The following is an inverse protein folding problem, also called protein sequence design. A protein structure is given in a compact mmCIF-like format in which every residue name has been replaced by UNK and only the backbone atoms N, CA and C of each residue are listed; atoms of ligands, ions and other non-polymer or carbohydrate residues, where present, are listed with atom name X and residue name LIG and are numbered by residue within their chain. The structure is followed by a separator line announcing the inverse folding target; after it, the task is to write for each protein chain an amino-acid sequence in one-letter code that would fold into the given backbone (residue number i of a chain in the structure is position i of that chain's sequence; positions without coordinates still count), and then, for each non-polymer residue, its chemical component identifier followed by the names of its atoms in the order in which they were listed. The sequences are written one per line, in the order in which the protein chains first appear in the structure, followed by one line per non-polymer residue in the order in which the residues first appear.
data_IF_980610400787
#
_entry.id   IF_980610400787
#
_cell.length_a   1.000
_cell.length_b   1.000
_cell.length_c   1.000
_cell.angle_alpha   90.00
_cell.angle_beta   90.00
_cell.angle_gamma   90.00
#
_symmetry.space_group_name_H-M   'P 1'
#
loop_
_entity.id
_entity.type
_entity.pdbx_description
1 polymer ?
#
# COMPACT_ATOMS: atom_id res chain seq x y z
N UNK A 1 55.80 -10.11 -33.53
CA UNK A 1 56.86 -11.36 -33.25
C UNK A 1 56.33 -12.01 -31.88
N UNK A 2 55.70 -13.09 -31.75
CA UNK A 2 56.30 -14.51 -31.88
C UNK A 2 57.12 -14.94 -30.99
N UNK A 3 56.49 -15.51 -30.36
CA UNK A 3 57.39 -16.68 -29.45
C UNK A 3 55.92 -16.94 -28.42
N UNK A 4 55.12 -17.92 -28.37
CA UNK A 4 55.36 -19.62 -28.94
C UNK A 4 55.76 -20.38 -27.89
N UNK A 5 54.75 -21.26 -27.17
CA UNK A 5 55.04 -22.14 -26.12
C UNK A 5 56.14 -23.46 -25.93
N UNK A 6 56.14 -23.68 -24.72
CA UNK A 6 55.93 -25.13 -24.28
C UNK A 6 54.93 -25.83 -23.16
N UNK A 7 55.48 -27.26 -23.22
CA UNK A 7 54.94 -28.17 -24.11
C UNK A 7 54.50 -29.51 -22.91
N UNK A 8 53.55 -30.23 -23.81
CA UNK A 8 52.89 -31.62 -23.26
C UNK A 8 53.72 -32.29 -22.08
N UNK A 9 52.94 -32.58 -20.92
CA UNK A 9 53.55 -33.95 -20.81
C UNK A 9 51.67 -34.83 -20.46
N UNK A 10 50.99 -35.53 -21.16
CA UNK A 10 50.18 -36.27 -21.22
C UNK A 10 50.82 -37.53 -20.04
N UNK A 11 49.92 -38.17 -19.13
CA UNK A 11 49.77 -39.18 -18.64
C UNK A 11 48.37 -39.49 -17.84
N UNK A 12 47.54 -40.10 -18.88
CA UNK A 12 47.52 -41.39 -18.59
C UNK A 12 46.32 -42.23 -17.38
N UNK A 13 44.68 -42.42 -18.05
CA UNK A 13 43.95 -42.88 -17.48
C UNK A 13 43.85 -43.76 -16.34
N UNK A 14 42.74 -43.55 -15.73
CA UNK A 14 41.81 -45.33 -15.40
C UNK A 14 40.75 -44.27 -14.89
N UNK A 15 39.98 -45.32 -15.78
CA UNK A 15 38.39 -45.84 -15.87
C UNK A 15 37.93 -45.96 -14.77
N UNK A 16 37.28 -45.77 -13.62
CA UNK A 16 36.33 -46.37 -13.02
C UNK A 16 34.92 -45.87 -13.20
N UNK A 17 34.30 -47.03 -13.55
CA UNK A 17 32.66 -46.74 -13.74
C UNK A 17 32.18 -47.22 -12.35
N UNK A 18 31.82 -46.88 -11.35
CA UNK A 18 30.73 -47.07 -10.45
C UNK A 18 29.73 -46.42 -10.39
N UNK A 19 28.61 -47.06 -10.83
CA UNK A 19 27.45 -46.83 -10.64
C UNK A 19 26.63 -46.72 -9.25
N UNK A 20 26.93 -45.36 -8.80
CA UNK A 20 25.83 -44.97 -7.66
C UNK A 20 24.52 -43.82 -8.18
N UNK A 21 23.70 -45.00 -7.36
CA UNK A 21 22.48 -43.82 -7.45
C UNK A 21 22.41 -42.59 -7.16
N UNK A 22 21.81 -42.02 -8.25
CA UNK A 22 21.80 -40.51 -8.01
C UNK A 22 20.55 -39.90 -7.07
N UNK A 23 20.66 -40.61 -5.73
CA UNK A 23 20.11 -39.72 -4.96
C UNK A 23 20.14 -38.09 -5.69
N UNK A 24 19.05 -37.48 -5.70
CA UNK A 24 19.12 -36.12 -6.32
C UNK A 24 18.32 -35.47 -4.53
N UNK A 25 19.30 -35.40 -3.77
CA UNK A 25 19.09 -34.54 -2.93
C UNK A 25 18.84 -33.26 -2.59
N UNK A 26 17.17 -32.61 -2.60
CA UNK A 26 16.49 -31.50 -2.72
C UNK A 26 17.44 -30.64 -2.28
N UNK A 27 17.74 -29.37 -2.92
CA UNK A 27 18.26 -28.20 -2.56
C UNK A 27 17.73 -28.11 -1.71
N UNK A 28 18.59 -27.77 -0.58
CA UNK A 28 17.93 -27.39 0.75
C UNK A 28 17.93 -25.91 0.76
N UNK A 29 16.33 -25.88 0.93
CA UNK A 29 15.61 -24.86 0.57
C UNK A 29 16.60 -23.17 1.38
N UNK A 30 16.58 -22.41 0.65
CA UNK A 30 17.03 -20.89 1.22
C UNK A 30 16.53 -20.63 2.69
N UNK A 31 17.36 -21.00 3.77
CA UNK A 31 16.91 -20.54 5.05
C UNK A 31 16.43 -18.88 4.63
N UNK A 32 14.99 -18.53 5.24
CA UNK A 32 14.72 -17.40 5.24
C UNK A 32 15.45 -16.66 6.26
N UNK A 33 16.54 -16.20 6.54
CA UNK A 33 17.31 -14.97 7.82
C UNK A 33 15.92 -14.88 8.86
N UNK A 34 16.36 -15.47 9.75
CA UNK A 34 14.81 -15.30 11.26
C UNK A 34 14.95 -14.01 11.24
N UNK A 35 14.13 -12.96 11.36
CA UNK A 35 13.95 -11.82 11.70
C UNK A 35 14.82 -11.97 13.26
N UNK A 36 15.58 -10.55 13.46
CA UNK A 36 16.13 -10.33 15.14
C UNK A 36 14.67 -10.50 16.28
N UNK A 37 15.09 -11.27 16.74
CA UNK A 37 14.82 -11.28 18.04
C UNK A 37 14.44 -10.02 18.60
N UNK A 38 13.20 -9.25 19.07
CA UNK A 38 12.85 -7.87 19.62
C UNK A 38 12.94 -8.03 21.38
N UNK A 39 14.16 -8.18 22.07
CA UNK A 39 14.42 -7.66 23.41
C UNK A 39 12.64 -7.43 24.41
N UNK A 40 12.62 -8.35 25.50
CA UNK A 40 11.37 -7.09 26.18
C UNK A 40 12.14 -5.83 26.99
N UNK A 41 11.82 -4.63 27.13
CA UNK A 41 10.30 -4.36 27.17
C UNK A 41 9.70 -4.26 26.02
N UNK A 42 10.33 -4.18 24.79
CA UNK A 42 10.24 -4.36 23.66
C UNK A 42 9.16 -5.25 22.79
N UNK A 43 8.18 -4.68 21.75
CA UNK A 43 7.51 -5.37 21.54
C UNK A 43 7.68 -5.82 19.63
N UNK A 44 7.70 -4.69 19.44
CA UNK A 44 7.94 -4.35 18.03
C UNK A 44 9.05 -3.23 17.71
N UNK A 45 9.81 -3.61 16.32
CA UNK A 45 10.39 -3.17 15.74
C UNK A 45 10.78 -3.27 14.18
N UNK A 46 10.78 -2.10 13.65
CA UNK A 46 11.03 -2.14 12.07
C UNK A 46 11.37 -0.53 11.81
N UNK A 47 12.65 -1.05 10.91
CA UNK A 47 13.04 0.20 10.02
C UNK A 47 12.82 0.22 9.31
N UNK A 48 12.42 1.85 8.54
CA UNK A 48 12.49 2.05 7.26
C UNK A 48 13.43 3.63 6.83
N UNK A 49 14.01 2.77 5.54
CA UNK A 49 14.78 3.77 4.70
C UNK A 49 13.86 4.69 3.44
N UNK A 50 13.78 5.70 4.24
CA UNK A 50 12.78 6.59 3.07
C UNK A 50 13.60 7.31 1.75
N UNK A 51 15.02 7.62 1.74
CA UNK A 51 16.13 7.87 1.33
C UNK A 51 17.50 7.87 1.60
N UNK A 52 18.83 7.71 1.36
CA UNK A 52 19.78 7.23 2.02
C UNK A 52 20.17 8.05 2.77
N UNK A 53 20.27 7.35 4.28
CA UNK A 53 20.44 7.67 5.26
C UNK A 53 19.61 8.50 6.09
N UNK A 54 18.07 8.52 5.60
CA UNK A 54 16.72 9.03 6.20
C UNK A 54 16.11 7.48 6.83
N UNK A 55 16.34 7.51 7.85
CA UNK A 55 15.68 6.57 8.59
C UNK A 55 14.64 6.48 9.66
N UNK A 56 14.15 5.78 10.00
CA UNK A 56 12.42 5.58 10.81
C UNK A 56 12.93 4.25 11.41
N UNK A 57 12.83 4.59 13.03
CA UNK A 57 13.03 3.24 13.57
C UNK A 57 11.35 3.55 14.53
N UNK A 58 10.88 2.39 14.06
CA UNK A 58 9.44 2.60 15.09
C UNK A 58 9.55 1.26 15.74
N UNK A 59 9.74 2.12 17.13
CA UNK A 59 9.95 0.60 18.06
C UNK A 59 8.26 0.28 18.82
N UNK A 60 7.96 -0.25 19.78
CA UNK A 60 6.99 -0.06 21.00
C UNK A 60 7.53 -0.93 22.34
N UNK A 61 6.56 -0.56 23.53
CA UNK A 61 7.07 -1.09 24.71
C UNK A 61 6.33 -0.88 25.52
N UNK A 62 6.39 -1.47 26.51
CA UNK A 62 5.54 -1.97 27.77
C UNK A 62 5.90 -3.31 28.70
N UNK A 63 5.58 -2.58 29.44
CA UNK A 63 5.13 -4.16 30.68
C UNK A 63 3.63 -4.77 31.39
N UNK A 64 3.51 -5.84 31.80
CA UNK A 64 1.97 -6.15 32.14
C UNK A 64 1.23 -6.26 30.75
N UNK A 65 0.21 -5.74 30.01
CA UNK A 65 -0.72 -5.88 29.34
C UNK A 65 -0.32 -6.04 28.37
N UNK A 66 -0.33 -6.89 27.30
CA UNK A 66 0.04 -6.87 25.62
C UNK A 66 -0.82 -6.25 24.92
N UNK A 67 -1.96 -5.00 25.72
CA UNK A 67 -2.81 -4.05 25.27
C UNK A 67 -3.05 -2.97 24.92
N UNK A 68 -2.05 -2.58 25.66
CA UNK A 68 -1.38 -0.97 25.52
C UNK A 68 -0.30 -1.32 26.17
N UNK A 69 0.75 0.24 25.66
CA UNK A 69 1.91 0.35 25.87
C UNK A 69 2.35 1.97 25.15
N UNK A 70 3.35 1.98 24.23
CA UNK A 70 3.44 3.57 23.97
C UNK A 70 4.21 3.07 22.64
N UNK A 71 4.79 3.35 21.64
CA UNK A 71 5.83 3.93 20.93
C UNK A 71 6.80 4.93 20.49
N UNK A 72 7.72 4.56 20.10
CA UNK A 72 8.50 5.86 19.21
C UNK A 72 8.82 5.35 18.33
N UNK A 73 8.89 7.27 17.28
CA UNK A 73 9.61 6.88 16.12
C UNK A 73 11.06 7.69 15.95
N UNK A 74 11.88 7.32 15.38
CA UNK A 74 13.73 7.70 15.88
C UNK A 74 13.76 7.45 14.42
N UNK A 75 14.00 9.03 14.43
CA UNK A 75 14.28 9.86 12.92
C UNK A 75 15.47 9.63 13.25
N UNK A 76 16.98 9.16 11.91
CA UNK A 76 17.74 9.56 12.15
C UNK A 76 18.38 10.21 10.45
N UNK A 77 19.01 11.36 10.86
CA UNK A 77 19.23 11.77 9.34
C UNK A 77 20.80 11.34 9.85
N UNK A 78 21.75 10.73 9.04
CA UNK A 78 23.31 10.77 9.45
C UNK A 78 24.42 11.48 8.66
N UNK A 79 23.57 12.35 7.69
CA UNK A 79 23.85 12.65 6.83
C UNK A 79 24.10 14.67 7.12
N UNK A 80 23.07 14.88 7.86
CA UNK A 80 22.75 15.88 8.56
C UNK A 80 23.17 15.96 10.27
N UNK A 81 23.57 14.82 11.01
CA UNK A 81 23.94 14.46 11.87
C UNK A 81 22.52 15.04 13.04
N UNK A 82 21.49 14.74 12.37
CA UNK A 82 20.17 15.39 12.93
C UNK A 82 19.00 14.01 13.42
N UNK A 83 18.99 14.09 14.77
CA UNK A 83 18.15 12.91 15.27
C UNK A 83 16.92 13.54 16.05
N UNK A 84 15.91 13.22 15.79
CA UNK A 84 14.39 13.33 16.48
C UNK A 84 13.49 12.40 16.92
N UNK A 85 12.95 12.20 18.06
CA UNK A 85 12.02 11.50 18.42
C UNK A 85 10.54 11.47 18.43
N UNK A 86 9.70 10.99 17.77
CA UNK A 86 8.38 11.65 18.14
C UNK A 86 7.59 9.91 18.84
N UNK A 87 7.07 10.73 20.05
CA UNK A 87 5.76 9.23 20.90
C UNK A 87 4.73 9.78 21.05
N UNK A 88 4.23 8.39 21.28
CA UNK A 88 2.61 8.13 21.70
C UNK A 88 2.06 7.29 22.42
N UNK A 89 1.22 6.89 23.11
CA UNK A 89 0.07 5.99 23.54
C UNK A 89 0.39 5.11 22.26
N UNK A 90 -0.08 3.75 22.94
CA UNK A 90 -0.05 2.93 22.39
C UNK A 90 -1.57 2.06 22.76
N UNK A 91 -2.51 1.75 21.52
CA UNK A 91 -3.81 1.42 21.98
C UNK A 91 -3.39 -0.49 20.70
N UNK A 92 -3.49 -1.89 21.84
CA UNK A 92 -3.15 -2.85 21.09
C UNK A 92 -1.44 -2.81 20.98
N UNK A 93 -1.49 -3.82 19.86
CA UNK A 93 -0.61 -4.48 19.41
C UNK A 93 0.15 -3.67 17.79
N UNK A 94 1.00 -2.96 17.69
CA UNK A 94 1.78 -2.72 16.06
C UNK A 94 1.88 -4.13 15.22
N UNK A 95 0.90 -4.28 14.19
CA UNK A 95 0.54 -5.14 13.21
C UNK A 95 1.61 -4.56 12.05
N UNK A 96 1.95 -3.63 11.58
CA UNK A 96 2.82 -3.00 10.61
C UNK A 96 2.98 -1.72 10.81
N UNK A 97 4.09 -1.10 9.93
CA UNK A 97 4.46 0.21 9.49
C UNK A 97 4.53 0.65 8.29
N UNK A 98 3.90 1.07 7.78
CA UNK A 98 3.74 1.80 6.79
C UNK A 98 4.62 3.08 6.22
N UNK A 99 5.46 3.32 5.08
CA UNK A 99 5.71 4.98 4.49
C UNK A 99 5.28 5.10 3.50
N UNK A 100 4.92 6.60 2.88
CA UNK A 100 4.50 7.01 1.79
C UNK A 100 4.88 8.48 1.58
N UNK A 101 5.02 9.28 0.45
CA UNK A 101 4.69 10.14 0.48
C UNK A 101 3.02 10.70 -0.67
N UNK A 102 2.52 10.48 0.15
CA UNK A 102 0.87 10.67 -0.72
C UNK A 102 0.64 12.08 -1.12
N UNK A 103 0.74 13.25 -0.94
CA UNK A 103 1.06 14.26 -1.85
C UNK A 103 1.88 14.94 -2.96
N UNK A 104 3.19 14.03 -2.55
CA UNK A 104 4.11 14.25 -3.55
C UNK A 104 4.95 15.50 -3.25
N UNK A 105 5.31 15.65 -2.12
CA UNK A 105 5.50 17.17 -1.49
C UNK A 105 7.32 16.69 -0.72
N UNK A 106 7.89 15.18 -0.62
CA UNK A 106 8.89 15.08 -0.10
C UNK A 106 8.87 14.81 0.88
N UNK A 107 7.85 15.18 1.31
CA UNK A 107 7.92 14.70 3.31
C UNK A 107 7.56 13.45 3.43
N UNK A 108 7.78 12.01 3.83
CA UNK A 108 7.37 11.13 4.18
C UNK A 108 6.10 10.75 5.14
N UNK A 109 5.02 10.61 5.03
CA UNK A 109 4.51 9.81 5.92
C UNK A 109 4.70 8.38 6.51
N UNK A 110 4.89 8.28 7.85
CA UNK A 110 4.87 6.86 8.61
C UNK A 110 3.27 6.76 8.86
N UNK A 111 3.06 5.44 9.11
CA UNK A 111 1.62 5.03 9.20
C UNK A 111 1.84 4.12 10.14
N UNK A 112 1.68 4.21 11.62
CA UNK A 112 1.64 3.16 12.27
C UNK A 112 0.33 1.72 12.17
N UNK A 113 0.21 1.02 11.75
CA UNK A 113 -1.33 0.47 12.04
C UNK A 113 -0.73 -0.67 13.52
N UNK A 114 -2.05 -0.58 14.27
CA UNK A 114 -2.31 -0.88 15.04
C UNK A 114 -3.33 -1.94 15.65
N UNK A 115 -3.73 -3.12 16.02
CA UNK A 115 -4.83 -3.92 16.41
C UNK A 115 -5.24 -3.76 17.80
N UNK A 116 -6.46 -3.37 18.03
CA UNK A 116 -7.40 -3.35 19.29
C UNK A 116 -7.80 -4.61 19.97
N UNK A 117 -8.34 -4.48 21.27
CA UNK A 117 -9.04 -5.57 21.90
C UNK A 117 -10.49 -6.34 21.61
N UNK A 118 -11.35 -5.68 20.94
CA UNK A 118 -12.59 -5.44 20.36
C UNK A 118 -12.98 -6.83 19.69
N UNK A 119 -13.98 -7.63 19.91
CA UNK A 119 -14.69 -8.38 19.02
C UNK A 119 -14.40 -8.58 17.43
N UNK A 120 -14.54 -7.34 17.47
CA UNK A 120 -14.32 -7.11 15.75
C UNK A 120 -12.56 -6.57 15.88
N UNK A 121 -12.10 -7.23 15.25
CA UNK A 121 -10.17 -6.27 15.87
C UNK A 121 -9.97 -5.27 14.57
N UNK A 122 -10.23 -3.82 15.48
CA UNK A 122 -10.65 -2.63 14.82
C UNK A 122 -8.83 -2.67 14.31
N UNK A 123 -8.75 -2.29 13.48
CA UNK A 123 -7.50 -1.53 12.96
C UNK A 123 -7.04 -0.16 13.07
N UNK A 124 -5.99 0.66 13.71
CA UNK A 124 -6.17 1.76 13.82
C UNK A 124 -5.09 2.12 13.27
N UNK A 125 -4.24 3.55 12.59
CA UNK A 125 -3.41 4.22 12.25
C UNK A 125 -3.36 5.40 13.13
N UNK A 126 -2.17 5.32 13.47
CA UNK A 126 -1.19 6.47 13.59
C UNK A 126 -0.32 7.42 12.72
N UNK A 127 -0.92 8.47 12.14
CA UNK A 127 -0.36 8.50 10.96
C UNK A 127 1.19 10.47 11.42
N UNK A 128 2.00 9.95 11.21
CA UNK A 128 2.77 11.44 11.03
C UNK A 128 3.08 11.45 9.64
N UNK A 129 3.25 12.83 9.31
CA UNK A 129 4.34 13.33 8.43
C UNK A 129 5.49 14.09 8.77
N UNK A 130 6.58 14.06 8.78
CA UNK A 130 7.77 14.34 8.64
C UNK A 130 8.53 15.31 7.38
N UNK A 131 8.86 16.78 8.24
CA UNK A 131 9.12 17.83 7.34
C UNK A 131 10.39 17.99 8.03
N UNK A 132 11.47 17.43 7.91
CA UNK A 132 13.09 17.46 8.86
C UNK A 132 13.31 18.09 9.73
N UNK A 133 12.72 19.61 10.29
CA UNK A 133 12.79 19.84 11.67
C UNK A 133 11.25 19.90 12.29
N UNK A 134 10.02 19.43 12.01
CA UNK A 134 8.82 19.48 12.14
C UNK A 134 7.99 17.88 12.01
N UNK A 135 7.22 17.91 13.12
CA UNK A 135 6.48 16.69 12.75
C UNK A 135 4.79 16.66 13.25
N UNK A 136 3.97 16.68 11.93
CA UNK A 136 2.64 16.65 12.01
C UNK A 136 1.96 16.00 12.34
N UNK A 137 1.50 15.64 13.40
CA UNK A 137 0.08 14.35 13.64
C UNK A 137 -1.05 14.23 12.57
N UNK A 138 -1.17 13.18 12.09
CA UNK A 138 -2.26 13.76 10.83
C UNK A 138 -3.74 12.89 11.60
N UNK A 139 -4.36 12.94 11.78
CA UNK A 139 -5.72 12.78 11.88
C UNK A 139 -6.67 12.04 10.78
N UNK A 140 -5.57 10.01 11.13
CA UNK A 140 -6.94 9.19 10.54
C UNK A 140 -8.07 9.03 10.20
N UNK A 141 -9.06 9.06 9.25
CA UNK A 141 -10.21 9.36 9.00
C UNK A 141 -10.98 7.89 9.56
N UNK A 142 -11.97 7.98 10.37
CA UNK A 142 -12.52 6.69 10.83
C UNK A 142 -13.65 6.90 9.61
N UNK A 143 -13.96 5.16 9.53
CA UNK A 143 -15.12 5.23 8.39
C UNK A 143 -16.22 5.51 8.93
N UNK A 144 -16.92 6.19 7.58
CA UNK A 144 -18.59 6.69 7.54
C UNK A 144 -19.09 5.55 7.73
N UNK A 145 -20.77 5.82 7.97
CA UNK A 145 -21.86 4.94 8.46
C UNK A 145 -21.46 4.09 6.60
N UNK A 146 -21.64 4.72 5.94
CA UNK A 146 -21.71 4.05 4.53
C UNK A 146 -20.24 2.94 4.58
N UNK A 147 -19.29 3.29 4.59
CA UNK A 147 -18.46 2.84 4.45
C UNK A 147 -18.13 1.45 5.56
N UNK A 148 -19.03 1.35 6.85
CA UNK A 148 -18.73 0.12 7.71
C UNK A 148 -19.94 -0.52 7.92
N UNK A 149 -20.57 -0.70 6.36
CA UNK A 149 -22.03 -1.47 6.25
C UNK A 149 -20.98 -2.79 6.12
N UNK A 150 -21.57 -3.97 6.78
CA UNK A 150 -20.88 -5.08 6.41
C UNK A 150 -19.40 -5.44 7.11
N UNK A 151 -18.88 -4.17 7.29
CA UNK A 151 -17.48 -3.93 8.13
C UNK A 151 -17.17 -4.81 9.64
N UNK A 152 -16.28 -5.69 9.46
CA UNK A 152 -16.05 -6.87 10.85
C UNK A 152 -14.68 -6.90 11.04
N UNK A 153 -13.82 -5.93 10.69
CA UNK A 153 -12.62 -6.26 10.90
C UNK A 153 -11.62 -6.69 9.39
N UNK A 154 -10.44 -7.41 9.93
CA UNK A 154 -9.82 -7.97 9.05
C UNK A 154 -9.33 -7.50 7.88
N UNK A 155 -9.06 -5.72 8.34
CA UNK A 155 -8.28 -4.91 7.87
C UNK A 155 -6.64 -5.54 7.01
N UNK A 156 -6.78 -5.49 5.79
CA UNK A 156 -5.39 -5.56 5.34
C UNK A 156 -4.94 -3.94 4.22
N UNK A 157 -3.72 -3.40 4.94
CA UNK A 157 -3.31 -2.20 4.84
C UNK A 157 -1.92 -2.60 3.56
N UNK A 158 -1.93 -1.94 2.85
CA UNK A 158 -0.82 -1.85 1.93
C UNK A 158 -0.83 -0.59 1.23
N UNK A 159 0.73 -0.07 0.47
CA UNK A 159 0.72 1.04 -0.17
C UNK A 159 0.50 0.21 -1.66
N UNK A 160 -0.04 1.02 -2.71
CA UNK A 160 -0.42 1.35 -3.91
C UNK A 160 -0.38 2.62 -4.55
N UNK A 161 0.44 2.59 -5.88
CA UNK A 161 0.55 4.10 -6.26
C UNK A 161 0.71 5.59 -5.24
N UNK A 162 1.73 5.38 -4.31
CA UNK A 162 2.06 6.57 -3.25
C UNK A 162 0.83 6.63 -2.46
N UNK A 163 -0.04 5.94 -2.57
CA UNK A 163 -1.73 6.00 -1.42
C UNK A 163 -1.81 4.60 -0.48
N UNK A 164 -2.29 4.81 0.70
CA UNK A 164 -2.52 3.36 1.45
C UNK A 164 -3.63 3.10 1.41
N UNK A 165 -4.29 1.67 0.64
CA UNK A 165 -5.04 1.31 0.50
C UNK A 165 -5.25 0.11 1.62
N UNK A 166 -6.68 0.78 2.14
CA UNK A 166 -7.56 -0.44 3.00
C UNK A 166 -8.48 -1.17 2.35
N UNK A 167 -8.42 -2.54 2.56
CA UNK A 167 -8.65 -3.81 2.21
C UNK A 167 -9.21 -4.72 3.11
N UNK A 168 -10.91 -5.23 3.21
CA UNK A 168 -11.61 -5.59 4.53
C UNK A 168 -12.90 -6.56 3.60
N UNK A 169 -12.94 -7.90 3.82
CA UNK A 169 -14.36 -8.66 3.44
C UNK A 169 -15.29 -7.98 3.99
N UNK A 170 -16.44 -8.16 3.63
CA UNK A 170 -17.85 -8.01 3.24
C UNK A 170 -18.59 -8.98 4.31
N UNK A 171 -19.73 -8.69 5.38
CA UNK A 171 -20.62 -9.45 5.86
C UNK A 171 -22.10 -8.85 5.25
N UNK A 172 -22.78 -10.10 5.43
CA UNK A 172 -23.87 -9.66 5.41
C UNK A 172 -24.86 -9.72 6.24
N UNK A 173 -24.40 -9.74 7.55
CA UNK A 173 -24.86 -8.99 8.76
C UNK A 173 -23.91 -8.00 9.74
N UNK A 174 -24.86 -8.23 10.82
CA UNK A 174 -24.00 -7.12 11.96
C UNK A 174 -24.03 -8.38 12.84
N UNK A 175 -25.12 -9.13 13.32
CA UNK A 175 -24.80 -10.31 14.71
C UNK A 175 -23.85 -11.14 14.31
N UNK A 176 -23.74 -12.33 15.51
CA UNK A 176 -22.82 -13.00 15.88
C UNK A 176 -23.19 -14.49 14.75
N UNK A 177 -24.08 -14.68 14.06
CA UNK A 177 -24.30 -15.65 12.65
C UNK A 177 -24.06 -14.89 11.14
N UNK A 178 -23.53 -13.58 10.83
CA UNK A 178 -22.73 -12.96 10.21
C UNK A 178 -22.04 -14.07 9.26
N UNK A 179 -21.80 -14.09 7.94
CA UNK A 179 -20.80 -14.87 7.11
C UNK A 179 -20.40 -13.72 6.11
N UNK A 180 -18.81 -14.21 5.54
CA UNK A 180 -18.42 -13.05 4.49
C UNK A 180 -19.51 -13.43 3.66
N UNK A 181 -19.44 -12.38 2.10
CA UNK A 181 -20.33 -12.21 1.19
C UNK A 181 -19.09 -12.98 -0.28
N UNK A 182 -18.31 -13.19 0.40
CA UNK A 182 -17.23 -13.10 -0.54
C UNK A 182 -16.52 -11.78 -0.67
N UNK A 183 -17.17 -10.83 -0.92
CA UNK A 183 -16.86 -9.73 -2.01
C UNK A 183 -16.26 -8.96 -0.42
N UNK A 184 -15.25 -7.91 -1.14
CA UNK A 184 -13.89 -6.65 -0.37
C UNK A 184 -14.30 -5.70 -0.61
N UNK A 185 -14.66 -5.23 0.26
CA UNK A 185 -14.36 -3.11 0.63
C UNK A 185 -12.87 -3.00 0.29
N UNK A 186 -12.46 -2.02 -0.74
CA UNK A 186 -11.17 -1.84 -0.77
C UNK A 186 -11.66 0.25 -0.64
N UNK A 187 -10.40 0.68 0.21
CA UNK A 187 -10.74 2.03 0.11
C UNK A 187 -9.27 2.60 0.23
N UNK A 188 -9.29 4.06 -0.64
CA UNK A 188 -8.29 4.10 -0.81
C UNK A 188 -7.84 5.69 -0.01
N UNK A 189 -6.59 5.93 0.62
CA UNK A 189 -6.43 7.02 1.27
C UNK A 189 -5.42 7.77 0.80
N UNK A 190 -5.30 8.79 0.62
CA UNK A 190 -4.30 9.98 0.03
C UNK A 190 -4.64 11.41 0.69
N UNK A 191 -3.47 12.09 0.79
CA UNK A 191 -3.39 13.37 1.26
C UNK A 191 -3.29 14.62 0.55
N UNK A 192 -3.90 15.62 1.12
CA UNK A 192 -4.09 16.94 0.37
C UNK A 192 -3.94 17.89 1.62
N UNK A 193 -3.00 18.75 1.88
CA UNK A 193 -2.92 19.56 2.49
C UNK A 193 -3.15 19.16 3.78
N UNK A 194 -2.27 18.55 4.20
CA UNK A 194 -2.66 17.24 5.61
C UNK A 194 -3.54 16.88 6.04
N UNK A 195 -4.58 16.93 5.60
CA UNK A 195 -5.61 16.30 5.11
C UNK A 195 -6.35 15.02 4.63
N UNK A 196 -6.15 13.98 5.55
CA UNK A 196 -6.67 12.32 4.72
C UNK A 196 -7.91 12.69 3.74
N UNK A 197 -7.77 12.48 2.19
CA UNK A 197 -8.74 12.34 1.42
C UNK A 197 -9.24 10.62 1.58
N UNK A 198 -10.51 9.90 1.42
CA UNK A 198 -10.99 8.89 1.44
C UNK A 198 -11.37 8.39 0.17
N UNK A 199 -11.26 8.13 -0.97
CA UNK A 199 -12.19 7.14 -1.84
C UNK A 199 -12.27 5.37 -2.07
N UNK A 200 -13.83 5.35 -2.35
CA UNK A 200 -13.70 4.12 -2.37
C UNK A 200 -13.82 3.48 -3.94
N UNK A 201 -13.22 2.41 -3.85
CA UNK A 201 -12.57 1.95 -5.31
C UNK A 201 -13.75 0.95 -5.84
N UNK A 202 -14.39 0.81 -5.71
CA UNK A 202 -15.37 -0.03 -6.35
C UNK A 202 -16.95 0.18 -5.43
N UNK A 203 -17.85 -0.41 -6.12
CA UNK A 203 -18.93 -1.23 -5.36
C UNK A 203 -18.19 -2.45 -5.26
N UNK A 204 -18.21 -3.01 -4.03
CA UNK A 204 -18.01 -3.78 -3.40
C UNK A 204 -17.82 -5.33 -4.02
N UNK A 205 -16.55 -6.20 -4.17
CA UNK A 205 -15.66 -6.91 -5.30
C UNK A 205 -17.07 -8.19 -5.92
N UNK A 206 -18.08 -7.92 -5.49
CA UNK A 206 -19.07 -8.44 -6.02
C UNK A 206 -20.30 -8.18 -6.75
N UNK A 207 -19.99 -7.19 -7.32
CA UNK A 207 -20.45 -6.39 -9.03
C UNK A 207 -19.83 -6.48 -10.20
N UNK A 208 -18.76 -6.91 -10.00
CA UNK A 208 -17.59 -6.95 -11.36
C UNK A 208 -18.31 -7.77 -12.40
N UNK A 209 -18.79 -8.07 -13.23
CA UNK A 209 -19.46 -8.61 -14.05
C UNK A 209 -18.12 -8.19 -14.94
N UNK A 210 -17.49 -9.50 -15.86
CA UNK A 210 -16.63 -9.58 -16.75
C UNK A 210 -17.20 -8.63 -18.18
N UNK A 211 -16.75 -7.37 -18.25
CA UNK A 211 -16.88 -7.13 -19.49
C UNK A 211 -16.16 -7.60 -20.44
N UNK A 212 -15.57 -8.66 -21.05
CA UNK A 212 -14.51 -8.68 -22.02
C UNK A 212 -14.83 -7.89 -23.07
N UNK A 213 -14.06 -6.80 -23.26
CA UNK A 213 -14.08 -5.83 -24.48
C UNK A 213 -13.65 -7.32 -25.81
N UNK A 214 -15.19 -7.00 -26.42
CA UNK A 214 -15.13 -7.59 -27.75
C UNK A 214 -14.54 -6.43 -28.96
N UNK A 215 -13.41 -6.61 -28.88
CA UNK A 215 -13.20 -5.80 -30.00
C UNK A 215 -13.81 -6.37 -31.29
N UNK A 216 -15.27 -5.43 -32.09
CA UNK A 216 -15.89 -5.84 -33.29
C UNK A 216 -14.65 -4.72 -34.59
N UNK A 217 -13.56 -5.27 -34.87
CA UNK A 217 -13.52 -4.68 -36.97
C UNK A 217 -14.14 -3.94 -37.53
N UNK A 218 -14.29 -2.54 -38.24
CA UNK A 218 -15.41 -2.52 -38.81
C UNK A 218 -14.31 -2.80 -39.93
N UNK A 219 -14.92 -3.56 -41.07
CA UNK A 219 -14.96 -3.68 -42.61
C UNK A 219 -15.96 -1.63 -43.21
N UNK A 220 -15.26 -1.66 -44.51
CA UNK A 220 -15.29 -0.48 -45.16
C UNK A 220 -16.60 0.21 -45.80
N UNK A 221 -17.24 1.28 -45.52
CA UNK A 221 -17.99 1.75 -46.31
C UNK A 221 -18.12 2.19 -47.47
N UNK A 222 -18.88 1.54 -48.46
CA UNK A 222 -19.34 1.51 -50.02
C UNK A 222 -20.16 2.95 -50.46
N UNK A 223 -19.34 3.90 -50.64
CA UNK A 223 -20.21 5.13 -51.43
C UNK A 223 -21.67 4.98 -52.35
N UNK A 224 -22.93 5.92 -51.90
CA UNK A 224 -23.67 6.55 -52.98
C UNK A 224 -24.98 7.16 -52.13
N UNK A 225 -25.77 7.89 -51.97
CA UNK A 225 -25.36 9.38 -53.32
C UNK A 225 -26.71 10.39 -52.84
N UNK A 226 -26.30 11.71 -52.90
CA UNK A 226 -27.56 12.52 -52.49
C UNK A 226 -28.29 12.70 -52.81
N UNK A 227 -29.67 13.08 -52.15
CA UNK A 227 -30.23 14.10 -52.91
C UNK A 227 -30.67 15.40 -52.11
N UNK A 228 -30.87 16.38 -51.79
CA UNK A 228 -31.68 17.70 -51.98
C UNK A 228 -32.02 18.86 -50.87
N UNK A 229 -31.49 19.54 -49.74
CA UNK A 229 -31.50 20.52 -50.23
C UNK A 229 -33.33 21.21 -49.41
N UNK A 230 -33.72 22.01 -48.02
CA UNK A 230 -33.84 23.63 -48.26
C UNK A 230 -33.81 24.22 -47.14
N UNK A 231 -33.18 25.40 -47.25
CA UNK A 231 -33.58 26.54 -46.02
C UNK A 231 -33.23 26.93 -45.07
N UNK A 232 -32.14 27.77 -44.97
CA UNK A 232 -32.28 29.02 -44.06
C UNK A 232 -32.99 29.40 -43.10
N UNK A 233 -32.80 30.01 -41.90
CA UNK A 233 -33.11 31.51 -41.45
C UNK A 233 -32.22 31.41 -40.13
N UNK A 234 -30.98 32.29 -39.97
CA UNK A 234 -30.34 33.16 -38.89
C UNK A 234 -31.54 34.07 -38.66
N UNK A 235 -31.08 34.35 -37.33
CA UNK A 235 -31.33 35.43 -36.32
C UNK A 235 -30.75 35.50 -35.26
N UNK A 236 -29.64 36.50 -34.81
CA UNK A 236 -29.30 37.04 -33.94
C UNK A 236 -29.88 38.17 -32.79
N UNK A 237 -29.75 37.86 -31.39
CA UNK A 237 -29.88 39.51 -31.24
C UNK A 237 -29.46 39.39 -29.59
N UNK A 238 -28.24 40.31 -29.28
CA UNK A 238 -27.89 40.72 -27.86
C UNK A 238 -28.66 40.86 -26.97
N UNK A 239 -28.20 40.62 -25.41
CA UNK A 239 -28.09 41.33 -24.43
C UNK A 239 -28.94 42.55 -24.03
N UNK A 240 -29.43 42.55 -22.62
CA UNK A 240 -29.65 43.59 -21.58
C UNK A 240 -29.72 42.93 -20.23
N UNK A 241 -28.56 43.65 -19.83
CA UNK A 241 -27.85 43.89 -18.10
C UNK A 241 -29.18 44.85 -17.67
N UNK A 242 -29.59 44.63 -16.73
CA UNK A 242 -30.38 45.10 -15.69
C UNK A 242 -30.08 45.35 -13.96
N UNK A 243 -29.32 46.30 -13.75
CA UNK A 243 -28.87 46.37 -12.25
C UNK A 243 -30.32 46.90 -11.80
N UNK A 244 -30.77 46.57 -10.43
CA UNK A 244 -31.16 47.18 -9.63
C UNK A 244 -31.06 46.23 -7.80
N UNK A 245 -30.40 46.70 -6.85
CA UNK A 245 -31.13 47.19 -5.58
C UNK A 245 -32.13 46.63 -4.59
N UNK A 246 -31.63 46.54 -3.70
CA UNK A 246 -32.43 45.30 -2.38
C UNK A 246 -31.29 44.78 -1.69
#
# INVERSE_FOLDING_TARGET
MNLRNYLFVTVLGLLITGCGSKDNKPAAGKSVAARPAVMQPFRFHKAIEVSPGQTYDVVSWGRGSTQTGAFAILHSDSAAMKYNTTTGDLDGTISDVFNADMDLDGNPEILIQSKGKDTVNYAKIYAFEFNNNNVNKLDFPKLTRQQKKGYRGNDNFYIRDGKLIREFPIYNSNDSTAKPTGAKRLLEYGLRSNSFTVTQLSKDSASVKNDKQVIKQDAPEKKRSVSSSKKRKHTETKKKRRRRRG
#
